data_IF_124550290136
#
_entry.id   IF_124550290136
#
_cell.length_a   1.000
_cell.length_b   1.000
_cell.length_c   1.000
_cell.angle_alpha   90.00
_cell.angle_beta   90.00
_cell.angle_gamma   90.00
#
_symmetry.space_group_name_H-M   'P 1'
#
loop_
_entity.id
_entity.type
_entity.pdbx_description
1 polymer ?
#
# COMPACT_ATOMS: atom_id res chain seq x y z
N UNK A 1 55.41 59.14 -9.29
CA UNK A 1 55.47 57.90 -8.28
C UNK A 1 55.42 58.78 -7.15
N UNK A 2 54.56 58.59 -6.35
CA UNK A 2 54.30 59.13 -4.12
C UNK A 2 52.64 59.18 -4.36
N UNK A 3 52.15 59.20 -2.92
CA UNK A 3 52.75 58.79 -1.38
C UNK A 3 52.07 57.91 -0.88
N UNK A 4 51.55 58.01 0.68
CA UNK A 4 52.03 58.18 1.49
C UNK A 4 51.74 57.42 2.82
N UNK A 5 52.27 57.27 3.96
CA UNK A 5 51.93 56.80 5.41
C UNK A 5 50.73 57.22 5.75
N UNK A 6 50.44 56.01 6.26
CA UNK A 6 49.54 56.38 7.79
C UNK A 6 47.93 55.52 8.11
N UNK A 7 48.14 54.88 9.57
CA UNK A 7 47.14 54.60 10.52
C UNK A 7 46.10 53.73 10.07
N UNK A 8 45.84 52.86 10.69
CA UNK A 8 44.50 52.24 11.67
C UNK A 8 43.89 51.63 11.88
N UNK A 9 44.04 50.44 12.61
CA UNK A 9 42.90 49.60 13.34
C UNK A 9 42.29 48.94 12.59
N UNK A 10 42.93 47.22 12.61
CA UNK A 10 41.50 46.65 12.78
C UNK A 10 42.18 44.73 13.51
N UNK A 11 43.28 44.87 13.93
CA UNK A 11 43.75 43.65 14.76
C UNK A 11 43.09 43.34 16.15
N UNK A 12 42.42 44.15 16.85
CA UNK A 12 41.61 44.48 17.65
C UNK A 12 40.41 44.53 18.09
N UNK A 13 39.67 43.88 17.16
CA UNK A 13 38.42 43.35 17.06
C UNK A 13 37.65 42.01 16.60
N UNK A 14 38.56 41.02 15.88
CA UNK A 14 38.39 39.41 15.71
C UNK A 14 39.03 38.31 16.87
N UNK A 15 39.46 39.03 18.10
CA UNK A 15 39.25 37.97 19.64
C UNK A 15 38.96 38.77 20.50
N UNK A 16 37.59 38.97 19.85
CA UNK A 16 36.53 39.29 21.32
C UNK A 16 35.13 38.84 20.82
N UNK A 17 35.08 38.07 20.15
CA UNK A 17 33.82 37.03 19.81
C UNK A 17 33.21 35.36 20.03
N UNK A 18 34.76 35.27 21.32
CA UNK A 18 35.11 33.82 21.61
C UNK A 18 34.95 34.19 22.99
N UNK A 19 33.65 33.92 23.62
CA UNK A 19 33.72 34.09 25.22
C UNK A 19 32.71 34.72 25.70
N UNK A 20 31.46 34.32 25.26
CA UNK A 20 30.29 34.25 26.21
C UNK A 20 28.83 33.88 26.08
N UNK A 21 29.17 32.47 25.56
CA UNK A 21 27.75 31.77 26.00
C UNK A 21 28.12 30.46 26.47
N UNK A 22 28.87 30.05 27.40
CA UNK A 22 28.60 28.92 28.18
C UNK A 22 28.48 29.75 29.91
N UNK A 23 28.10 31.02 29.90
CA UNK A 23 27.59 31.18 31.27
C UNK A 23 26.32 31.68 31.37
N UNK A 24 25.48 31.06 30.30
CA UNK A 24 23.62 30.91 30.40
C UNK A 24 22.84 29.95 30.80
N UNK A 25 23.91 29.28 31.05
CA UNK A 25 22.97 27.55 30.92
C UNK A 25 22.83 26.89 32.12
N UNK A 26 23.63 27.44 33.16
CA UNK A 26 23.79 26.78 34.59
C UNK A 26 23.20 27.91 35.55
N UNK A 27 21.65 28.62 35.07
CA UNK A 27 21.33 29.24 36.66
C UNK A 27 19.59 29.05 36.70
N UNK A 28 18.96 27.80 36.08
CA UNK A 28 17.37 27.75 36.33
C UNK A 28 17.30 26.45 36.85
N UNK A 29 17.98 26.49 38.34
CA UNK A 29 18.05 25.26 38.80
C UNK A 29 17.71 25.46 40.16
N UNK A 30 16.56 25.61 40.68
CA UNK A 30 16.38 25.68 42.18
C UNK A 30 15.47 26.81 42.54
N UNK A 31 14.41 26.83 42.36
CA UNK A 31 12.91 27.48 43.02
C UNK A 31 11.63 26.74 42.21
N UNK A 32 11.20 26.11 43.20
CA UNK A 32 9.69 26.37 43.69
C UNK A 32 9.34 24.82 44.40
N UNK A 33 9.49 24.61 45.22
CA UNK A 33 8.73 23.92 46.29
C UNK A 33 7.42 24.35 47.34
N UNK A 34 6.52 24.31 47.14
CA UNK A 34 5.24 24.58 47.71
C UNK A 34 4.12 23.60 46.98
N UNK A 35 3.89 22.00 47.76
CA UNK A 35 2.62 21.89 48.55
C UNK A 35 1.22 22.12 47.84
N UNK A 36 0.90 21.60 47.26
CA UNK A 36 -0.56 21.00 48.28
C UNK A 36 -1.25 19.64 47.91
N UNK A 37 -0.84 18.75 49.31
CA UNK A 37 -1.09 17.82 49.58
C UNK A 37 -3.22 17.75 49.92
N UNK A 38 -3.59 16.28 48.97
CA UNK A 38 -4.95 16.13 49.21
C UNK A 38 -5.55 14.96 48.43
N UNK A 39 -5.78 13.87 49.03
CA UNK A 39 -5.52 12.36 49.27
C UNK A 39 -6.57 11.51 48.51
N UNK A 40 -5.95 10.47 48.82
CA UNK A 40 -6.49 9.06 48.27
C UNK A 40 -7.69 8.59 49.22
N UNK A 41 -8.69 7.92 48.30
CA UNK A 41 -9.33 7.40 49.16
C UNK A 41 -9.46 5.62 49.26
N UNK A 42 -9.34 5.13 50.12
CA UNK A 42 -9.14 3.78 50.57
C UNK A 42 -10.30 3.03 49.50
N UNK A 43 -9.31 1.58 50.06
CA UNK A 43 -10.46 0.61 48.72
C UNK A 43 -11.46 0.27 50.67
N UNK A 44 -12.94 -0.05 49.88
CA UNK A 44 -14.31 -0.62 50.77
C UNK A 44 -15.41 -0.22 50.05
N UNK A 45 -15.91 -1.49 48.87
CA UNK A 45 -17.21 -1.96 48.87
C UNK A 45 -17.69 -2.65 47.59
N UNK A 46 -17.66 -4.04 47.63
CA UNK A 46 -18.66 -4.83 46.38
C UNK A 46 -20.19 -4.71 46.73
N UNK A 47 -20.53 -4.67 45.83
CA UNK A 47 -21.74 -5.85 45.84
C UNK A 47 -21.95 -6.44 44.77
N UNK A 48 -22.29 -8.13 44.48
CA UNK A 48 -22.50 -8.82 43.86
C UNK A 48 -23.17 -8.69 42.59
N UNK A 49 -22.53 -9.36 41.40
CA UNK A 49 -23.78 -10.44 40.22
C UNK A 49 -25.25 -9.88 40.33
N UNK A 50 -25.41 -9.38 39.40
CA UNK A 50 -26.66 -9.45 38.68
C UNK A 50 -26.67 -10.04 37.05
N UNK A 51 -27.03 -11.48 36.94
CA UNK A 51 -27.23 -12.04 35.66
C UNK A 51 -28.83 -11.42 35.03
N UNK A 52 -28.70 -10.59 34.15
CA UNK A 52 -29.91 -10.63 33.25
C UNK A 52 -29.70 -11.02 31.91
N UNK A 53 -29.54 -11.83 30.98
CA UNK A 53 -30.05 -12.67 30.06
C UNK A 53 -31.38 -11.41 29.75
N UNK A 54 -31.62 -10.79 28.77
CA UNK A 54 -32.53 -10.78 27.85
C UNK A 54 -32.51 -10.94 26.54
N UNK A 55 -33.00 -11.79 25.88
CA UNK A 55 -33.78 -12.38 25.00
C UNK A 55 -34.67 -11.19 24.07
N UNK A 56 -33.82 -10.44 23.06
CA UNK A 56 -34.88 -9.88 22.47
C UNK A 56 -35.00 -10.69 20.56
N UNK A 57 -36.11 -11.35 20.65
CA UNK A 57 -36.29 -12.03 19.43
C UNK A 57 -37.28 -10.71 18.40
N UNK A 58 -36.93 -10.00 17.24
CA UNK A 58 -37.88 -9.82 16.42
C UNK A 58 -37.58 -10.30 14.99
N UNK A 59 -38.42 -10.86 15.01
CA UNK A 59 -38.59 -11.39 13.37
C UNK A 59 -39.23 -10.06 12.66
N UNK A 60 -38.40 -9.47 11.49
CA UNK A 60 -39.17 -8.89 10.47
C UNK A 60 -38.52 -9.06 9.07
N UNK A 61 -39.86 -10.08 8.47
CA UNK A 61 -40.25 -10.82 6.81
C UNK A 61 -40.30 -8.94 6.47
N UNK A 62 -39.35 -9.42 4.98
CA UNK A 62 -39.38 -8.25 4.13
C UNK A 62 -38.71 -8.44 2.81
N UNK A 63 -39.00 -9.43 2.23
CA UNK A 63 -38.20 -9.43 0.94
C UNK A 63 -38.43 -8.43 -0.27
N UNK A 64 -37.78 -7.69 -0.78
CA UNK A 64 -37.76 -6.68 -1.63
C UNK A 64 -36.72 -6.96 -2.70
N UNK A 65 -37.27 -7.82 -3.52
CA UNK A 65 -36.39 -8.59 -4.89
C UNK A 65 -35.61 -7.09 -5.85
N UNK A 66 -34.63 -6.90 -6.19
CA UNK A 66 -34.06 -6.17 -6.93
C UNK A 66 -33.85 -6.66 -8.64
N UNK A 67 -33.42 -5.54 -9.57
CA UNK A 67 -33.38 -5.58 -10.64
C UNK A 67 -32.48 -6.38 -11.31
N UNK A 68 -32.82 -7.19 -12.00
CA UNK A 68 -31.16 -7.70 -12.28
C UNK A 68 -31.05 -7.23 -14.23
N UNK A 69 -30.01 -6.75 -14.18
CA UNK A 69 -29.13 -5.98 -15.18
C UNK A 69 -29.32 -7.15 -16.39
N UNK A 70 -30.18 -7.08 -17.82
CA UNK A 70 -30.51 -7.20 -18.92
C UNK A 70 -29.26 -6.30 -20.01
N UNK A 71 -27.94 -6.79 -20.33
CA UNK A 71 -27.59 -6.28 -21.75
C UNK A 71 -28.79 -6.17 -22.58
N UNK A 72 -28.81 -5.35 -23.45
CA UNK A 72 -30.05 -5.37 -24.32
C UNK A 72 -29.46 -5.64 -25.40
N UNK A 73 -30.71 -5.95 -26.19
CA UNK A 73 -30.26 -6.78 -27.53
C UNK A 73 -29.94 -6.14 -28.42
N UNK A 74 -30.20 -4.46 -29.20
CA UNK A 74 -29.61 -4.01 -29.55
C UNK A 74 -27.70 -3.97 -29.97
N UNK A 75 -27.19 -4.64 -28.92
CA UNK A 75 -26.08 -4.12 -28.96
C UNK A 75 -25.33 -5.43 -30.38
N UNK A 76 -25.66 -6.84 -29.89
CA UNK A 76 -25.35 -7.88 -30.54
C UNK A 76 -26.16 -7.56 -32.12
N UNK A 77 -27.21 -6.90 -32.27
CA UNK A 77 -27.48 -6.63 -34.02
C UNK A 77 -26.64 -5.91 -34.03
N UNK A 78 -25.93 -5.13 -33.72
CA UNK A 78 -25.06 -4.13 -34.32
C UNK A 78 -23.40 -4.49 -34.54
N UNK A 79 -23.41 -6.04 -33.93
CA UNK A 79 -22.02 -6.39 -34.22
C UNK A 79 -22.56 -7.40 -35.40
N UNK A 80 -23.15 -8.19 -35.57
CA UNK A 80 -23.75 -8.53 -36.58
C UNK A 80 -24.09 -7.72 -38.06
N UNK A 81 -24.78 -6.58 -37.42
CA UNK A 81 -24.59 -5.79 -39.33
C UNK A 81 -23.37 -5.14 -39.50
N UNK A 82 -22.66 -4.91 -38.56
CA UNK A 82 -21.24 -4.65 -39.40
C UNK A 82 -20.09 -5.75 -39.61
N UNK A 83 -20.58 -6.88 -39.40
CA UNK A 83 -19.96 -7.95 -40.04
C UNK A 83 -20.57 -8.22 -41.36
N UNK A 84 -21.55 -7.82 -41.28
CA UNK A 84 -22.27 -7.85 -42.84
C UNK A 84 -21.93 -7.35 -43.52
N UNK A 85 -21.79 -6.13 -43.44
CA UNK A 85 -21.76 -4.67 -43.92
C UNK A 85 -19.99 -4.91 -44.35
N UNK A 86 -19.34 -5.32 -44.07
CA UNK A 86 -17.67 -5.68 -44.50
C UNK A 86 -17.76 -7.01 -45.29
N UNK A 87 -18.59 -7.81 -45.24
CA UNK A 87 -18.40 -9.07 -46.17
C UNK A 87 -18.86 -8.63 -47.64
N UNK A 88 -19.58 -7.52 -47.57
CA UNK A 88 -20.21 -6.94 -48.37
C UNK A 88 -19.42 -5.92 -49.31
N UNK A 89 -18.28 -5.19 -48.76
CA UNK A 89 -17.67 -4.64 -49.84
C UNK A 89 -16.16 -5.14 -50.11
N UNK A 90 -16.58 -6.47 -50.09
CA UNK A 90 -15.18 -7.27 -50.87
C UNK A 90 -15.33 -7.86 -52.38
N UNK A 91 -16.43 -7.20 -53.35
CA UNK A 91 -17.35 -7.89 -54.27
C UNK A 91 -17.85 -6.34 -55.43
N UNK A 92 -16.85 -6.02 -55.73
CA UNK A 92 -17.19 -4.91 -57.23
C UNK A 92 -15.63 -5.00 -58.34
N UNK A 93 -15.73 -5.44 -59.16
CA UNK A 93 -14.38 -5.19 -60.05
C UNK A 93 -14.78 -3.64 -60.67
N UNK A 94 -13.37 -3.58 -61.51
CA UNK A 94 -13.03 -2.79 -61.91
C UNK A 94 -13.85 -2.56 -63.55
N UNK A 95 -14.33 -1.04 -63.83
CA UNK A 95 -14.64 -0.25 -65.22
C UNK A 95 -14.08 0.99 -65.41
N UNK A 96 -13.22 1.17 -65.75
CA UNK A 96 -13.14 2.45 -66.62
C UNK A 96 -11.00 2.50 -67.00
N UNK A 97 -11.00 2.50 -68.26
CA UNK A 97 -9.52 2.73 -68.62
C UNK A 97 -9.80 4.09 -69.76
N UNK A 98 -8.36 4.37 -69.20
CA UNK A 98 -7.53 5.29 -70.37
C UNK A 98 -7.82 6.78 -70.30
N UNK A 99 -6.71 7.29 -69.92
CA UNK A 99 -5.80 8.36 -70.36
C UNK A 99 -4.68 8.98 -70.01
N UNK A 100 -3.38 9.19 -70.52
CA UNK A 100 -2.21 9.92 -69.85
C UNK A 100 -1.44 9.34 -69.01
N UNK A 101 -0.39 9.05 -69.27
CA UNK A 101 0.98 8.78 -69.01
C UNK A 101 1.73 7.85 -68.25
N UNK A 102 2.70 7.09 -68.60
CA UNK A 102 3.53 7.07 -67.66
C UNK A 102 5.32 7.62 -66.75
N UNK A 103 6.09 7.08 -66.42
CA UNK A 103 6.08 5.67 -65.15
C UNK A 103 6.46 6.58 -63.89
N UNK A 104 6.92 5.82 -62.80
CA UNK A 104 7.90 4.95 -62.67
C UNK A 104 8.00 3.52 -61.40
N UNK A 105 8.07 2.23 -61.75
CA UNK A 105 8.23 1.57 -61.04
C UNK A 105 8.75 1.68 -58.95
N UNK A 106 7.92 0.83 -58.46
CA UNK A 106 8.98 0.26 -57.60
C UNK A 106 8.76 -1.15 -57.20
N UNK A 107 9.85 -1.85 -56.58
CA UNK A 107 10.25 -2.62 -56.22
C UNK A 107 8.98 -4.08 -55.71
N UNK A 108 9.25 -5.20 -55.47
CA UNK A 108 7.99 -6.27 -55.24
C UNK A 108 7.89 -6.33 -53.82
N UNK A 109 6.58 -5.96 -53.34
CA UNK A 109 6.14 -6.36 -52.55
C UNK A 109 5.14 -7.74 -52.08
N UNK A 110 6.21 -9.15 -51.20
CA UNK A 110 6.07 -9.92 -50.89
C UNK A 110 4.31 -9.65 -50.43
N UNK A 111 3.23 -10.26 -50.95
CA UNK A 111 1.60 -10.15 -50.32
C UNK A 111 1.09 -11.36 -50.01
N UNK A 112 1.62 -11.70 -48.88
CA UNK A 112 1.08 -12.65 -47.98
C UNK A 112 -0.02 -13.30 -48.31
N UNK A 113 -0.99 -14.57 -48.76
CA UNK A 113 -1.61 -15.17 -49.08
C UNK A 113 -2.75 -14.60 -48.07
N UNK A 114 -4.02 -14.23 -47.87
CA UNK A 114 -4.86 -14.36 -47.07
C UNK A 114 -5.30 -15.89 -46.14
N UNK A 115 -5.37 -15.84 -44.84
CA UNK A 115 -5.38 -16.92 -44.76
C UNK A 115 -6.68 -18.06 -44.37
N UNK A 116 -7.13 -18.78 -44.91
CA UNK A 116 -8.63 -19.59 -45.20
C UNK A 116 -8.95 -19.27 -44.62
N UNK A 117 -10.41 -18.88 -44.91
CA UNK A 117 -11.87 -18.09 -44.11
C UNK A 117 -11.89 -19.35 -42.77
N UNK A 118 -11.98 -20.78 -43.06
CA UNK A 118 -12.51 -21.56 -41.57
C UNK A 118 -11.05 -21.14 -40.98
N UNK A 119 -9.55 -20.68 -40.78
CA UNK A 119 -9.05 -20.29 -39.34
C UNK A 119 -9.75 -19.42 -38.93
N UNK A 120 -9.84 -17.83 -40.02
CA UNK A 120 -10.73 -16.82 -39.35
C UNK A 120 -11.70 -17.06 -38.61
N UNK A 121 -12.42 -18.20 -39.24
CA UNK A 121 -13.74 -18.22 -38.44
C UNK A 121 -13.82 -19.48 -36.87
N UNK A 122 -12.57 -20.58 -37.13
CA UNK A 122 -12.21 -20.84 -35.61
C UNK A 122 -11.88 -20.38 -34.59
N UNK A 123 -10.87 -19.40 -35.05
CA UNK A 123 -10.16 -18.10 -34.41
C UNK A 123 -11.45 -17.26 -33.71
N UNK A 124 -12.16 -17.15 -34.53
CA UNK A 124 -13.75 -15.96 -34.13
C UNK A 124 -14.24 -17.15 -33.50
N UNK A 125 -14.54 -18.31 -33.62
CA UNK A 125 -15.45 -19.49 -32.90
C UNK A 125 -14.93 -19.90 -31.67
N UNK A 126 -13.44 -19.68 -31.27
CA UNK A 126 -12.58 -19.73 -30.30
C UNK A 126 -13.00 -18.88 -28.91
N UNK A 127 -12.71 -17.79 -29.66
CA UNK A 127 -13.01 -16.06 -28.94
C UNK A 127 -14.49 -16.38 -28.32
N UNK A 128 -15.33 -16.56 -29.13
CA UNK A 128 -16.79 -16.37 -28.84
C UNK A 128 -17.14 -17.75 -27.41
N UNK A 129 -16.49 -18.75 -28.00
CA UNK A 129 -16.91 -19.81 -26.95
C UNK A 129 -16.09 -19.57 -25.49
N UNK A 130 -14.45 -18.76 -25.13
CA UNK A 130 -14.11 -18.33 -24.32
C UNK A 130 -14.47 -17.22 -23.53
N UNK A 131 -15.07 -16.66 -24.65
CA UNK A 131 -16.20 -15.04 -23.83
C UNK A 131 -17.43 -15.70 -22.99
N UNK A 132 -18.43 -16.96 -23.91
CA UNK A 132 -19.34 -17.77 -23.27
C UNK A 132 -18.84 -18.29 -22.05
N UNK A 133 -17.70 -18.57 -22.19
CA UNK A 133 -17.05 -19.36 -21.59
C UNK A 133 -17.14 -18.16 -19.83
N UNK A 134 -16.68 -16.94 -19.84
CA UNK A 134 -16.33 -16.17 -18.77
C UNK A 134 -17.49 -15.18 -17.92
N UNK A 135 -18.75 -15.83 -18.54
CA UNK A 135 -19.85 -15.34 -18.14
C UNK A 135 -21.07 -16.49 -17.57
N UNK A 136 -20.28 -18.22 -17.21
CA UNK A 136 -20.93 -18.94 -16.64
C UNK A 136 -20.16 -19.58 -15.54
N UNK A 137 -20.16 -18.11 -14.21
CA UNK A 137 -20.13 -18.42 -13.52
C UNK A 137 -21.20 -17.65 -12.40
N UNK A 138 -22.56 -18.83 -12.25
CA UNK A 138 -23.52 -18.52 -11.44
C UNK A 138 -23.07 -18.50 -10.21
N UNK A 139 -23.02 -17.40 -9.65
CA UNK A 139 -22.73 -17.45 -7.82
C UNK A 139 -24.06 -17.55 -7.47
N UNK A 140 -24.31 -18.61 -7.14
CA UNK A 140 -25.67 -19.03 -6.06
C UNK A 140 -25.38 -18.20 -4.79
N UNK A 141 -26.73 -17.77 -4.25
CA UNK A 141 -27.15 -17.03 -3.21
C UNK A 141 -26.31 -17.34 -2.20
N UNK A 142 -25.28 -16.11 -2.01
CA UNK A 142 -24.60 -16.41 -0.68
C UNK A 142 -24.92 -16.42 0.60
N UNK A 143 -24.42 -17.68 0.89
CA UNK A 143 -25.02 -17.85 2.69
C UNK A 143 -24.28 -16.71 3.24
N UNK A 144 -24.78 -16.17 4.30
CA UNK A 144 -24.05 -15.25 5.36
C UNK A 144 -22.96 -16.03 5.34
N UNK A 145 -21.50 -15.74 5.56
CA UNK A 145 -20.50 -16.65 6.25
C UNK A 145 -20.28 -16.11 7.44
N UNK A 146 -20.82 -17.35 8.04
CA UNK A 146 -20.14 -17.25 9.53
C UNK A 146 -18.83 -16.99 9.87
N UNK A 147 -18.11 -15.93 10.87
CA UNK A 147 -17.13 -15.86 10.86
C UNK A 147 -15.95 -16.72 11.21
N UNK A 148 -15.58 -17.73 10.52
CA UNK A 148 -14.59 -18.72 10.90
C UNK A 148 -13.25 -18.50 10.43
N UNK A 149 -12.24 -18.65 11.49
CA UNK A 149 -10.84 -18.17 10.93
C UNK A 149 -10.56 -18.34 9.52
N UNK A 150 -9.71 -17.53 8.80
CA UNK A 150 -9.23 -17.22 7.52
C UNK A 150 -8.17 -18.39 7.53
N UNK A 151 -7.56 -18.96 8.88
CA UNK A 151 -6.28 -19.86 9.11
C UNK A 151 -6.08 -21.16 7.88
N UNK A 152 -5.08 -21.06 7.90
CA UNK A 152 -4.36 -22.68 6.85
C UNK A 152 -3.11 -23.09 7.13
N UNK A 153 -2.68 -24.65 6.52
CA UNK A 153 -1.93 -25.23 6.56
C UNK A 153 -0.78 -24.87 5.88
N UNK A 154 -0.87 -23.58 4.79
CA UNK A 154 0.01 -23.25 4.12
C UNK A 154 -0.58 -21.86 4.09
N UNK A 155 0.90 -21.07 3.46
CA UNK A 155 0.28 -19.28 3.09
C UNK A 155 -0.90 -19.31 1.81
N UNK A 156 -0.48 -20.43 1.43
CA UNK A 156 -1.20 -20.44 -0.42
C UNK A 156 -3.01 -20.68 0.32
N UNK A 157 -3.14 -21.26 1.07
CA UNK A 157 -4.72 -21.66 1.57
C UNK A 157 -4.87 -20.98 2.50
N UNK A 158 -4.44 -20.05 3.53
CA UNK A 158 -4.39 -18.88 4.20
C UNK A 158 -5.22 -17.87 3.60
N UNK A 159 -4.32 -17.35 2.49
CA UNK A 159 -4.51 -16.47 1.53
C UNK A 159 -5.77 -16.69 0.55
N UNK A 160 -6.35 -18.62 -0.07
CA UNK A 160 -7.37 -18.31 -0.74
C UNK A 160 -8.21 -18.67 0.17
N UNK A 161 -8.10 -19.05 1.67
CA UNK A 161 -9.58 -18.87 2.15
C UNK A 161 -10.01 -17.18 2.68
N UNK A 162 -8.67 -16.65 2.84
CA UNK A 162 -9.06 -14.79 3.14
C UNK A 162 -9.81 -14.24 1.47
N UNK A 163 -9.31 -14.74 0.75
CA UNK A 163 -9.95 -14.60 -1.12
C UNK A 163 -11.56 -14.90 -0.49
N UNK A 164 -11.61 -16.15 -0.26
CA UNK A 164 -13.41 -16.72 -0.82
C UNK A 164 -14.34 -16.27 0.99
N UNK A 165 -13.62 -15.30 1.66
CA UNK A 165 -14.00 -14.65 2.59
C UNK A 165 -14.26 -13.09 2.41
N UNK A 166 -13.87 -12.88 0.96
CA UNK A 166 -14.41 -11.18 1.11
C UNK A 166 -13.38 -10.53 1.59
N UNK A 167 -11.92 -11.12 2.33
CA UNK A 167 -10.89 -10.55 2.72
C UNK A 167 -10.04 -9.05 2.14
N UNK A 168 -10.12 -10.32 1.03
CA UNK A 168 -9.31 -9.36 -0.16
C UNK A 168 -9.98 -9.34 -1.41
N UNK A 169 -9.94 -8.57 -2.15
CA UNK A 169 -10.69 -8.37 -3.29
C UNK A 169 -10.14 -8.01 -4.50
N UNK A 170 -8.29 -7.46 -4.54
CA UNK A 170 -7.67 -7.23 -5.14
C UNK A 170 -6.85 -8.38 -6.00
N UNK A 171 -7.01 -9.12 -6.86
CA UNK A 171 -5.87 -10.05 -7.51
C UNK A 171 -4.45 -9.66 -7.15
N UNK A 172 -4.06 -8.16 -7.42
CA UNK A 172 -2.24 -8.06 -7.03
C UNK A 172 -1.99 -8.33 -5.45
N UNK A 173 -2.92 -8.01 -4.64
CA UNK A 173 -3.03 -8.13 -2.92
C UNK A 173 -2.93 -9.63 -2.68
N UNK A 174 -3.56 -10.54 -3.40
CA UNK A 174 -4.01 -11.80 -3.30
C UNK A 174 -2.14 -12.54 -3.62
N UNK A 175 -1.71 -11.92 -4.84
CA UNK A 175 -0.59 -12.80 -5.61
C UNK A 175 0.36 -12.19 -4.71
N UNK A 176 0.04 -10.64 -4.36
CA UNK A 176 1.74 -10.64 -3.71
C UNK A 176 1.74 -11.20 -2.34
N UNK A 177 0.80 -11.54 -1.52
CA UNK A 177 0.70 -12.28 -0.08
C UNK A 177 0.93 -13.67 -0.58
N UNK A 178 -0.01 -14.31 -1.53
CA UNK A 178 1.14 -15.72 -1.91
C UNK A 178 2.35 -15.78 -2.11
N UNK A 179 2.71 -14.83 -3.16
CA UNK A 179 4.53 -14.65 -3.03
C UNK A 179 4.76 -14.17 -1.90
N UNK A 180 5.19 -14.15 -0.82
CA UNK A 180 5.61 -13.32 0.33
C UNK A 180 5.20 -14.66 1.52
N UNK A 181 5.82 -15.42 1.89
CA UNK A 181 5.76 -16.64 2.90
C UNK A 181 5.73 -15.83 4.10
N UNK A 182 4.23 -16.10 5.30
CA UNK A 182 4.21 -15.60 6.20
C UNK A 182 5.33 -16.40 6.95
N UNK A 183 5.89 -17.25 6.78
CA UNK A 183 6.55 -18.36 7.43
C UNK A 183 8.28 -18.28 8.03
N UNK A 184 8.54 -17.33 7.14
CA UNK A 184 10.14 -16.25 7.05
C UNK A 184 9.81 -15.66 8.12
N UNK A 185 8.45 -14.53 8.55
CA UNK A 185 8.66 -13.30 8.90
C UNK A 185 7.74 -13.62 10.68
N UNK A 186 7.43 -15.10 11.10
CA UNK A 186 6.98 -15.47 12.59
C UNK A 186 8.34 -16.47 13.10
N UNK A 187 7.93 -16.23 14.50
CA UNK A 187 9.27 -17.30 14.99
C UNK A 187 8.85 -18.99 15.30
N UNK A 188 7.22 -19.09 15.00
CA UNK A 188 7.01 -20.64 14.97
C UNK A 188 6.62 -20.83 13.92
N UNK A 189 7.36 -21.62 13.16
CA UNK A 189 6.49 -22.38 11.80
C UNK A 189 4.83 -22.89 11.84
N UNK A 190 4.93 -23.39 13.33
CA UNK A 190 2.91 -24.13 13.44
C UNK A 190 2.17 -22.81 13.31
N UNK A 191 2.87 -21.46 14.08
CA UNK A 191 1.43 -20.63 14.25
C UNK A 191 1.60 -19.27 12.68
N UNK A 192 2.26 -19.92 11.86
CA UNK A 192 2.81 -19.10 10.82
C UNK A 192 0.98 -18.88 9.93
N UNK A 193 0.56 -19.54 9.73
CA UNK A 193 -1.05 -19.49 8.82
C UNK A 193 -1.52 -19.61 9.56
N UNK A 194 -1.79 -19.11 10.85
CA UNK A 194 -2.83 -18.35 11.74
C UNK A 194 -3.50 -16.93 11.19
N UNK A 195 -4.88 -16.86 11.24
CA UNK A 195 -5.50 -15.48 11.00
C UNK A 195 -5.57 -14.94 12.31
N UNK A 196 -4.31 -14.83 12.98
CA UNK A 196 -4.14 -13.79 13.99
C UNK A 196 -2.62 -13.69 14.24
N UNK A 197 -2.68 -12.07 15.44
CA UNK A 197 -1.29 -11.68 15.62
C UNK A 197 -0.59 -13.05 16.20
N UNK A 198 0.66 -12.79 15.99
CA UNK A 198 1.90 -13.84 16.70
C UNK A 198 3.30 -12.58 17.42
N UNK A 199 3.45 -13.57 18.63
CA UNK A 199 4.38 -12.61 19.01
C UNK A 199 5.82 -12.76 18.37
N UNK A 200 6.92 -11.36 18.15
CA UNK A 200 7.88 -11.30 17.50
C UNK A 200 8.83 -10.97 18.38
N UNK A 201 8.33 -11.43 20.12
CA UNK A 201 9.47 -10.56 20.84
C UNK A 201 9.60 -9.57 21.40
N UNK A 202 10.06 -8.28 22.53
CA UNK A 202 9.97 -6.80 22.83
C UNK A 202 8.35 -6.23 22.76
N UNK A 203 7.62 -6.92 23.29
CA UNK A 203 6.19 -6.85 23.57
C UNK A 203 5.00 -6.40 21.78
N UNK A 204 6.09 -6.70 20.91
CA UNK A 204 5.94 -6.67 19.42
C UNK A 204 4.89 -7.72 18.67
N UNK A 205 4.45 -7.94 18.15
CA UNK A 205 3.42 -8.35 17.29
C UNK A 205 3.17 -8.99 15.80
N UNK A 206 3.47 -9.82 15.17
CA UNK A 206 3.36 -9.25 13.73
C UNK A 206 1.71 -9.90 13.43
N UNK A 207 1.29 -8.90 13.04
CA UNK A 207 -0.40 -8.61 13.09
C UNK A 207 -0.95 -9.69 12.09
N UNK A 208 -2.44 -9.61 12.31
CA UNK A 208 -2.61 -11.04 11.93
C UNK A 208 -2.83 -10.41 10.21
N UNK A 209 -2.80 -11.31 9.20
CA UNK A 209 -3.19 -11.69 7.99
C UNK A 209 -3.99 -10.49 7.64
N UNK A 210 -5.24 -11.35 7.76
CA UNK A 210 -6.56 -9.81 7.43
C UNK A 210 -6.13 -8.47 7.75
N UNK A 211 -5.34 -8.09 8.28
CA UNK A 211 -4.94 -6.31 8.81
C UNK A 211 -3.97 -6.63 8.27
N UNK A 212 -3.13 -7.17 7.61
CA UNK A 212 -2.38 -6.91 6.61
C UNK A 212 -3.34 -7.00 4.87
N UNK A 213 -3.56 -7.44 4.98
CA UNK A 213 -4.81 -7.42 3.31
C UNK A 213 -5.45 -6.21 3.92
N UNK A 214 -6.01 -5.61 4.71
CA UNK A 214 -6.99 -4.40 4.47
C UNK A 214 -6.04 -3.16 4.74
N UNK A 215 -4.35 -3.21 5.25
CA UNK A 215 -3.76 -2.08 4.85
C UNK A 215 -3.34 -1.81 3.03
N UNK A 216 -2.69 -3.32 2.87
CA UNK A 216 -2.51 -3.56 0.71
C UNK A 216 -3.97 -2.85 0.54
N UNK A 217 -5.14 -3.59 0.51
CA UNK A 217 -6.05 -2.90 -0.16
C UNK A 217 -6.29 -1.22 -0.14
N UNK A 218 -6.19 -0.57 1.22
CA UNK A 218 -6.32 0.35 1.14
C UNK A 218 -5.35 1.44 0.09
N UNK A 219 -4.40 0.80 0.28
CA UNK A 219 -3.22 1.68 0.13
C UNK A 219 -2.14 1.30 -1.65
N UNK A 220 -3.24 0.11 -2.08
CA UNK A 220 -2.90 -0.34 -4.04
C UNK A 220 -2.50 0.51 -4.53
N UNK A 221 -3.29 1.71 -4.38
CA UNK A 221 -3.51 2.79 -5.91
C UNK A 221 -2.50 3.43 -5.75
N UNK A 222 -1.55 3.28 -4.85
CA UNK A 222 -0.13 4.29 -4.39
C UNK A 222 0.92 2.74 -4.01
N UNK A 223 0.80 1.75 -4.44
CA UNK A 223 1.48 0.70 -4.23
C UNK A 223 2.34 0.23 -6.01
N UNK A 224 2.73 0.77 -7.01
CA UNK A 224 3.28 0.12 -8.27
C UNK A 224 4.58 0.62 -8.58
N UNK A 225 4.83 0.28 -9.99
CA UNK A 225 6.09 0.64 -10.15
C UNK A 225 6.86 1.75 -9.65
N UNK A 226 8.22 2.36 -9.93
CA UNK A 226 8.59 3.29 -9.38
C UNK A 226 8.15 4.40 -7.94
N UNK A 227 6.72 3.50 -7.49
CA UNK A 227 6.88 4.43 -6.22
C UNK A 227 7.64 3.95 -4.81
N UNK A 228 7.20 4.96 -4.17
CA UNK A 228 8.14 5.03 -2.46
C UNK A 228 7.64 5.15 -1.22
N UNK A 229 7.58 4.15 -0.82
CA UNK A 229 6.44 3.91 0.43
C UNK A 229 7.39 3.33 1.42
N UNK A 230 6.71 4.30 2.55
CA UNK A 230 7.43 3.72 4.68
C UNK A 230 6.49 3.22 5.42
N UNK A 231 6.87 2.11 6.14
CA UNK A 231 6.55 0.98 6.38
C UNK A 231 7.06 1.51 7.86
N UNK A 232 6.04 2.18 8.76
CA UNK A 232 6.35 2.89 10.40
C UNK A 232 6.00 2.00 10.91
N UNK A 233 6.78 1.34 11.81
CA UNK A 233 6.91 0.18 13.28
C UNK A 233 7.04 -1.30 12.34
N UNK A 234 7.88 -1.23 10.93
CA UNK A 234 8.29 -2.70 10.35
C UNK A 234 8.02 -3.96 11.00
N UNK A 235 8.32 -3.60 12.76
CA UNK A 235 8.61 -5.07 13.27
C UNK A 235 9.35 -6.51 12.60
N UNK A 236 8.14 -7.34 12.09
CA UNK A 236 8.92 -8.52 11.48
C UNK A 236 8.86 -8.69 10.41
N UNK A 237 8.91 -7.41 8.91
CA UNK A 237 9.31 -7.47 8.12
C UNK A 237 8.21 -7.67 7.11
N UNK A 238 7.32 -8.18 7.64
CA UNK A 238 6.42 -9.23 6.71
C UNK A 238 5.62 -7.83 5.75
N UNK A 239 5.34 -7.31 5.89
CA UNK A 239 4.49 -6.04 5.32
C UNK A 239 5.18 -5.46 4.37
N UNK A 240 6.50 -4.68 5.02
CA UNK A 240 7.41 -4.38 4.04
C UNK A 240 7.83 -4.97 2.62
N UNK A 241 8.18 -6.43 2.74
CA UNK A 241 8.08 -7.27 1.87
C UNK A 241 7.04 -7.33 1.03
N UNK A 242 5.76 -7.32 1.59
CA UNK A 242 4.55 -7.74 0.48
C UNK A 242 4.13 -6.25 -0.11
N UNK A 243 4.49 -5.27 0.25
CA UNK A 243 4.93 -4.08 -0.13
C UNK A 243 5.89 -3.79 -1.56
N UNK A 244 6.85 -4.18 -1.16
CA UNK A 244 7.87 -4.29 -2.15
C UNK A 244 7.51 -5.29 -3.00
N UNK A 245 7.12 -6.66 -3.15
CA UNK A 245 6.40 -7.48 -4.21
C UNK A 245 5.40 -6.26 -5.46
N UNK A 246 4.25 -5.71 -4.37
CA UNK A 246 3.63 -4.65 -5.09
C UNK A 246 3.96 -3.42 -6.34
N UNK A 247 5.12 -3.30 -5.51
CA UNK A 247 6.41 -2.12 -6.12
C UNK A 247 7.02 -2.39 -7.40
N UNK A 248 8.05 -3.81 -6.69
CA UNK A 248 8.56 -4.41 -7.82
C UNK A 248 8.09 -5.53 -8.60
N UNK A 249 7.17 -5.37 -9.17
CA UNK A 249 6.82 -6.32 -9.93
C UNK A 249 7.62 -7.50 -10.92
N UNK A 250 7.54 -8.37 -10.83
CA UNK A 250 8.29 -9.22 -12.11
C UNK A 250 8.18 -8.43 -13.37
N UNK A 251 9.61 -8.53 -13.99
CA UNK A 251 9.65 -8.03 -15.05
C UNK A 251 8.63 -8.54 -16.62
N UNK A 252 8.07 -9.08 -16.48
CA UNK A 252 7.10 -9.56 -17.53
C UNK A 252 5.60 -9.22 -17.19
N UNK A 253 5.49 -9.10 -16.05
CA UNK A 253 4.30 -7.88 -15.44
C UNK A 253 4.10 -6.48 -15.06
N UNK A 254 5.39 -5.94 -15.42
CA UNK A 254 5.55 -4.55 -15.27
C UNK A 254 4.43 -3.62 -16.28
N UNK A 255 3.73 -2.90 -16.17
CA UNK A 255 2.76 -1.97 -16.47
C UNK A 255 4.02 -1.25 -18.07
N UNK A 256 3.50 -1.55 -19.55
CA UNK A 256 4.57 -0.11 -20.33
C UNK A 256 4.71 0.71 -18.97
N UNK A 257 5.93 1.29 -19.05
CA UNK A 257 6.27 2.01 -18.13
C UNK A 257 6.27 3.84 -18.51
N UNK A 258 5.93 5.23 -17.61
CA UNK A 258 5.83 6.20 -18.13
C UNK A 258 6.82 6.67 -18.92
N UNK A 259 5.71 7.48 -19.93
CA UNK A 259 5.99 8.38 -21.03
C UNK A 259 7.81 9.20 -21.10
N UNK A 260 8.40 8.45 -21.75
CA UNK A 260 9.76 8.97 -21.65
C UNK A 260 9.93 10.28 -21.90
N UNK A 261 9.28 11.11 -21.82
CA UNK A 261 8.57 12.67 -21.94
C UNK A 261 9.27 13.44 -20.57
N UNK A 262 8.97 12.11 -19.23
CA UNK A 262 8.32 12.87 -17.56
C UNK A 262 10.21 13.68 -17.26
N UNK A 263 10.28 14.59 -17.04
CA UNK A 263 11.48 14.53 -16.59
C UNK A 263 11.72 15.46 -15.29
N UNK A 264 12.35 14.18 -14.64
CA UNK A 264 12.38 14.48 -13.51
C UNK A 264 12.97 13.19 -12.72
N UNK A 265 14.15 13.28 -12.74
CA UNK A 265 15.09 12.15 -11.84
C UNK A 265 15.18 10.33 -11.79
N UNK A 266 16.18 9.71 -11.71
CA UNK A 266 16.07 8.42 -11.59
C UNK A 266 14.76 7.71 -10.81
N UNK A 267 13.48 7.66 -11.31
CA UNK A 267 12.46 7.43 -10.31
C UNK A 267 12.70 5.87 -10.28
N UNK A 268 13.57 5.36 -9.68
CA UNK A 268 14.03 3.88 -8.41
C UNK A 268 12.85 3.74 -7.46
N UNK A 269 12.01 3.11 -7.76
CA UNK A 269 10.73 2.64 -6.62
C UNK A 269 11.86 2.30 -5.13
N UNK A 270 11.06 2.13 -4.11
CA UNK A 270 11.68 2.51 -2.97
C UNK A 270 11.10 1.53 -1.57
N UNK A 271 10.90 0.45 -0.85
CA UNK A 271 10.27 0.79 0.40
C UNK A 271 10.93 0.20 1.53
N UNK A 272 10.85 1.32 2.16
CA UNK A 272 11.41 1.88 4.08
C UNK A 272 10.59 1.26 4.72
N UNK A 273 11.27 -0.09 5.89
CA UNK A 273 11.02 0.02 7.05
C UNK A 273 11.49 0.23 8.50
N UNK A 274 10.60 0.95 8.71
CA UNK A 274 11.39 2.26 9.79
C UNK A 274 11.17 1.29 11.28
N UNK A 275 11.71 1.28 12.09
CA UNK A 275 11.64 0.77 13.65
C UNK A 275 12.51 0.80 14.53
N UNK A 276 11.94 1.13 15.37
CA UNK A 276 12.83 2.18 16.86
C UNK A 276 13.04 0.82 18.29
N UNK A 277 13.47 -0.70 17.90
CA UNK A 277 13.55 -1.29 18.31
C UNK A 277 14.39 -1.81 17.30
N UNK A 278 16.22 -1.82 17.97
CA UNK A 278 16.88 -2.34 16.40
C UNK A 278 17.38 -3.53 16.58
N UNK A 279 16.66 -4.52 17.76
CA UNK A 279 16.63 -6.09 17.22
C UNK A 279 15.54 -6.45 16.27
N UNK A 280 14.37 -5.70 16.63
CA UNK A 280 13.27 -5.84 15.22
C UNK A 280 13.84 -5.52 14.30
N UNK A 281 14.59 -3.84 13.93
CA UNK A 281 14.76 -3.77 12.50
C UNK A 281 15.32 -4.90 12.04
N UNK A 282 16.78 -5.20 12.46
CA UNK A 282 17.51 -6.31 12.36
C UNK A 282 16.56 -7.53 11.84
N UNK A 283 15.75 -7.80 12.82
CA UNK A 283 14.89 -9.31 12.71
C UNK A 283 14.03 -9.27 11.44
N UNK A 284 13.46 -8.11 10.95
CA UNK A 284 13.13 -7.50 9.53
C UNK A 284 13.83 -7.96 8.47
N UNK A 285 14.91 -7.50 8.45
CA UNK A 285 15.70 -7.11 7.23
C UNK A 285 16.43 -9.25 6.89
N UNK A 286 16.93 -9.65 8.31
CA UNK A 286 17.06 -11.29 8.21
C UNK A 286 15.87 -11.80 7.72
N UNK A 287 14.51 -11.56 7.82
CA UNK A 287 13.55 -11.86 7.52
C UNK A 287 13.18 -12.24 5.89
N UNK A 288 13.19 -10.98 5.66
CA UNK A 288 13.25 -10.24 3.62
C UNK A 288 14.40 -11.34 3.03
N UNK A 289 15.43 -11.12 3.89
CA UNK A 289 16.41 -12.27 3.64
C UNK A 289 16.55 -13.48 3.30
N UNK A 290 15.65 -13.92 3.83
CA UNK A 290 15.13 -15.64 3.76
C UNK A 290 14.82 -15.74 1.96
N UNK A 291 14.19 -15.18 1.65
CA UNK A 291 13.84 -15.28 -0.17
C UNK A 291 15.03 -14.87 -0.98
N UNK A 292 14.66 -15.30 -1.84
CA UNK A 292 15.82 -14.91 -3.14
C UNK A 292 15.56 -13.72 -3.55
N UNK A 293 14.30 -13.29 -3.67
CA UNK A 293 13.81 -12.32 -3.94
C UNK A 293 14.06 -10.85 -3.13
N UNK A 294 13.86 -11.25 -1.45
CA UNK A 294 14.24 -10.58 -1.05
C UNK A 294 15.50 -9.95 -0.50
N UNK A 295 16.55 -10.72 -0.72
CA UNK A 295 18.14 -10.83 -0.43
C UNK A 295 18.25 -9.53 -1.80
N UNK A 296 17.69 -9.85 -3.32
CA UNK A 296 18.02 -9.18 -4.08
C UNK A 296 17.56 -7.63 -3.81
N UNK A 297 16.61 -7.38 -3.30
CA UNK A 297 15.80 -6.29 -2.98
C UNK A 297 16.83 -5.27 -2.02
N UNK A 298 16.83 -5.99 -1.10
CA UNK A 298 17.95 -5.11 -0.11
C UNK A 298 19.30 -5.17 -0.30
N UNK A 299 20.09 -6.27 -1.22
CA UNK A 299 21.29 -5.88 -1.90
C UNK A 299 21.14 -4.67 -3.03
N UNK A 300 20.46 -4.23 -4.03
CA UNK A 300 19.98 -3.34 -4.72
C UNK A 300 19.58 -2.46 -4.58
N UNK A 301 19.60 -2.47 -2.20
CA UNK A 301 19.06 -1.05 -1.95
C UNK A 301 17.57 -0.50 -2.71
N UNK A 302 16.69 -1.19 -2.83
CA UNK A 302 15.37 -1.21 -3.45
C UNK A 302 14.47 -1.00 -1.99
N UNK A 303 14.58 -2.61 -0.93
CA UNK A 303 14.07 -2.44 0.16
C UNK A 303 15.31 -2.40 1.44
N UNK A 304 15.15 -1.34 2.44
CA UNK A 304 15.66 -0.79 3.49
C UNK A 304 15.06 -0.88 4.59
N UNK A 305 15.97 -1.47 5.43
CA UNK A 305 15.20 -1.22 7.22
C UNK A 305 16.10 -0.35 7.83
N UNK A 306 15.51 0.46 8.42
CA UNK A 306 16.24 1.72 9.32
C UNK A 306 15.36 1.81 11.01
N UNK A 307 16.60 2.26 11.52
CA UNK A 307 16.56 2.52 13.19
C UNK A 307 15.97 3.93 13.42
N UNK A 308 14.82 4.00 13.95
CA UNK A 308 14.26 5.83 14.07
C UNK A 308 12.93 5.72 14.87
N UNK A 309 12.66 6.74 15.12
CA UNK A 309 11.41 7.08 15.70
C UNK A 309 10.36 7.04 14.79
N UNK A 310 9.32 6.25 14.72
CA UNK A 310 8.20 6.11 13.60
C UNK A 310 7.36 7.23 13.90
N UNK A 311 7.14 8.53 14.72
CA UNK A 311 6.84 9.28 14.60
C UNK A 311 7.46 10.54 14.08
N UNK A 312 8.58 10.61 13.75
CA UNK A 312 9.07 11.65 13.21
C UNK A 312 9.20 11.59 11.42
N UNK A 313 8.67 9.98 11.17
CA UNK A 313 8.48 9.26 9.74
C UNK A 313 10.39 9.18 9.65
N UNK A 314 10.63 9.04 8.13
CA UNK A 314 12.00 8.91 7.56
C UNK A 314 12.01 9.50 6.74
N UNK A 315 12.90 10.79 6.39
CA UNK A 315 13.72 11.22 5.21
C UNK A 315 14.97 10.54 4.70
N UNK A 316 14.90 10.20 3.61
CA UNK A 316 15.61 10.18 2.38
C UNK A 316 17.39 10.42 2.59
N UNK A 317 17.93 10.36 3.00
CA UNK A 317 19.30 10.92 3.51
C UNK A 317 20.01 11.58 1.82
N UNK A 318 19.56 10.37 1.12
CA UNK A 318 19.85 11.31 -0.65
C UNK A 318 19.04 12.52 -0.69
N UNK A 319 18.57 12.94 0.16
CA UNK A 319 17.89 13.90 -0.66
C UNK A 319 16.20 13.59 -1.64
N UNK A 320 16.04 12.35 -1.69
CA UNK A 320 14.77 12.07 -2.19
C UNK A 320 13.36 12.42 -1.73
N UNK A 321 12.64 12.98 -2.68
CA UNK A 321 10.99 13.66 -1.99
C UNK A 321 10.31 12.45 -1.41
N UNK A 322 9.58 12.99 -0.49
CA UNK A 322 8.37 11.93 0.20
C UNK A 322 7.98 10.59 0.06
N UNK A 323 6.73 10.51 0.42
CA UNK A 323 6.01 8.92 0.49
C UNK A 323 4.75 8.85 -0.48
N UNK A 324 4.96 8.00 -1.65
CA UNK A 324 3.59 8.02 -2.21
C UNK A 324 2.28 7.27 -1.13
N UNK A 325 3.22 6.04 -0.60
CA UNK A 325 2.31 5.59 0.64
C UNK A 325 3.10 5.21 2.11
N UNK A 326 2.04 5.77 3.00
CA UNK A 326 2.66 5.78 4.70
C UNK A 326 1.84 4.89 5.16
N UNK A 327 2.28 3.28 5.34
CA UNK A 327 1.40 2.69 6.49
C UNK A 327 2.19 3.14 7.88
N UNK A 328 1.30 2.71 8.88
CA UNK A 328 1.98 2.62 10.16
C UNK A 328 1.11 1.68 11.21
N UNK A 329 1.92 1.03 11.30
CA UNK A 329 1.31 -0.24 11.75
C UNK A 329 1.75 -0.39 13.35
N UNK A 330 1.41 0.80 14.40
CA UNK A 330 1.50 0.86 15.48
C UNK A 330 -0.02 2.12 15.75
N UNK A 331 -0.89 1.72 16.72
CA UNK A 331 -1.87 2.97 17.36
C UNK A 331 -0.90 3.86 17.62
N UNK A 332 -1.17 5.28 16.86
CA UNK A 332 -0.63 6.34 17.09
C UNK A 332 -1.81 6.98 18.23
N UNK A 333 -1.39 8.19 19.19
CA UNK A 333 -2.17 9.33 20.15
C UNK A 333 -3.10 9.90 18.77
N UNK A 334 -2.10 10.44 17.96
CA UNK A 334 -2.67 11.26 16.91
C UNK A 334 -1.93 11.30 15.78
N UNK A 335 -2.52 11.54 14.46
CA UNK A 335 -2.01 12.02 13.52
C UNK A 335 -1.05 12.71 13.20
N UNK A 336 0.09 12.19 13.62
CA UNK A 336 1.26 13.34 13.12
C UNK A 336 1.66 14.32 12.34
N UNK A 337 1.49 15.42 12.28
CA UNK A 337 2.05 16.07 10.95
C UNK A 337 3.21 15.80 9.93
N UNK A 338 4.45 15.69 10.75
CA UNK A 338 5.45 15.14 10.39
C UNK A 338 5.39 14.06 9.20
N UNK A 339 4.12 13.07 9.46
CA UNK A 339 4.01 11.92 8.78
C UNK A 339 3.17 12.51 7.24
N UNK A 340 2.59 13.65 7.63
CA UNK A 340 1.39 13.89 6.76
C UNK A 340 2.51 14.69 5.81
N UNK A 341 3.54 15.49 6.25
CA UNK A 341 3.96 16.67 5.16
C UNK A 341 5.21 15.38 4.66
N UNK A 342 5.36 14.34 4.79
CA UNK A 342 6.60 13.55 4.40
C UNK A 342 5.38 12.83 3.07
N UNK A 343 3.81 12.96 3.20
CA UNK A 343 3.20 12.51 1.70
C UNK A 343 3.23 13.22 0.36
N UNK A 344 3.57 12.37 -0.67
CA UNK A 344 3.76 13.51 -1.42
C UNK A 344 2.35 13.67 -2.22
N UNK A 345 1.96 14.50 -3.33
CA UNK A 345 1.01 14.67 -4.18
C UNK A 345 1.10 13.67 -5.50
N UNK A 346 -0.20 13.18 -5.50
CA UNK A 346 -0.97 12.46 -4.86
C UNK A 346 -0.23 11.64 -3.57
N UNK A 347 -0.62 11.27 -2.77
CA UNK A 347 -0.08 10.04 -1.55
C UNK A 347 -1.42 10.01 -0.93
N UNK A 348 -1.11 8.64 -0.19
CA UNK A 348 -1.81 7.88 1.31
C UNK A 348 -1.29 7.48 2.09
N UNK A 349 -1.94 7.31 3.27
CA UNK A 349 -1.77 7.14 4.76
C UNK A 349 -2.37 6.63 5.11
N UNK A 350 -2.21 5.05 5.56
CA UNK A 350 -3.00 4.18 6.58
C UNK A 350 -2.51 4.28 7.88
N UNK A 351 -3.16 4.66 9.04
CA UNK A 351 -3.28 4.82 10.23
C UNK A 351 -3.77 4.41 11.47
N UNK A 352 -3.15 3.65 12.35
CA UNK A 352 -4.24 3.08 13.44
C UNK A 352 -3.85 4.23 14.63
N UNK A 353 -5.26 5.23 15.18
CA UNK A 353 -5.41 6.11 16.17
C UNK A 353 -6.17 5.86 16.94
N UNK A 354 -5.65 6.48 18.50
CA UNK A 354 -6.17 6.29 19.63
C UNK A 354 -7.43 6.99 19.41
N UNK A 355 -8.75 6.64 20.03
CA UNK A 355 -10.08 7.80 19.98
C UNK A 355 -9.39 9.00 21.35
N UNK A 356 -10.00 10.23 21.48
CA UNK A 356 -9.41 11.08 22.04
C UNK A 356 -9.77 10.71 23.29
N UNK A 357 -10.78 10.30 23.46
CA UNK A 357 -11.77 9.86 24.78
C UNK A 357 -11.65 8.26 24.99
N UNK A 358 -10.59 7.72 24.65
CA UNK A 358 -10.34 5.97 24.88
C UNK A 358 -11.08 5.12 24.73
N UNK A 359 -11.72 5.66 23.79
CA UNK A 359 -12.92 4.47 22.92
C UNK A 359 -12.68 3.60 22.30
N UNK A 360 -11.47 3.20 22.14
CA UNK A 360 -10.48 2.46 21.13
C UNK A 360 -9.82 3.09 20.36
N UNK A 361 -9.86 2.35 19.39
CA UNK A 361 -8.46 2.61 18.50
C UNK A 361 -9.41 2.67 17.01
N UNK A 362 -9.00 2.80 16.19
CA UNK A 362 -9.57 2.95 14.58
C UNK A 362 -8.46 3.39 13.56
N UNK A 363 -8.77 2.85 12.67
CA UNK A 363 -8.30 2.94 11.49
C UNK A 363 -8.64 4.18 10.91
N UNK A 364 -7.73 5.00 10.23
CA UNK A 364 -7.52 6.43 9.45
C UNK A 364 -6.89 6.02 8.26
N UNK A 365 -7.66 6.57 7.07
CA UNK A 365 -6.70 7.12 6.00
C UNK A 365 -6.78 8.30 5.33
N UNK A 366 -5.79 8.65 5.30
CA UNK A 366 -5.29 10.49 4.88
C UNK A 366 -5.07 10.49 3.61
N UNK A 367 -6.05 11.31 2.92
CA UNK A 367 -5.25 11.51 1.65
C UNK A 367 -5.01 12.52 1.56
N UNK A 368 -3.11 12.69 0.69
CA UNK A 368 -2.90 14.38 0.25
C UNK A 368 -3.33 14.02 -1.89
N UNK A 369 -3.79 14.84 -1.77
CA UNK A 369 -4.34 14.96 -3.30
C UNK A 369 -3.22 15.57 -3.92
N UNK A 370 -3.50 16.19 -5.35
CA UNK A 370 -1.98 16.84 -6.30
C UNK A 370 -2.27 17.89 -6.11
N UNK A 371 -2.81 18.49 -5.35
CA UNK A 371 -3.11 20.08 -5.00
C UNK A 371 -2.36 20.42 -3.76
N UNK A 372 -2.03 18.96 -2.99
CA UNK A 372 -1.76 19.13 -1.69
C UNK A 372 -2.49 19.18 -0.43
N UNK A 373 -3.84 19.61 -0.95
CA UNK A 373 -4.77 19.02 0.31
C UNK A 373 -4.85 17.76 0.84
N UNK A 374 -5.05 18.02 1.82
CA UNK A 374 -5.18 16.75 3.55
C UNK A 374 -6.48 16.28 3.22
N UNK A 375 -7.50 15.04 3.11
CA UNK A 375 -8.29 15.11 3.65
C UNK A 375 -7.83 13.51 4.67
N UNK A 376 -8.98 13.17 5.71
CA UNK A 376 -8.94 12.36 6.38
C UNK A 376 -10.05 11.62 6.98
N UNK A 377 -10.37 10.17 6.80
CA UNK A 377 -11.14 9.70 6.91
C UNK A 377 -11.36 8.48 7.82
N UNK A 378 -12.12 8.34 8.66
CA UNK A 378 -12.10 7.17 10.17
C UNK A 378 -13.04 5.90 8.94
N UNK A 379 -12.18 5.11 9.28
CA UNK A 379 -12.92 3.39 8.93
C UNK A 379 -13.76 2.92 10.50
N UNK A 380 -13.03 1.79 9.86
CA UNK A 380 -13.52 0.45 11.54
C UNK A 380 -12.81 1.04 12.58
N UNK A 381 -13.43 0.17 13.79
CA UNK A 381 -12.72 -0.30 14.44
C UNK A 381 -11.32 -1.17 14.97
N UNK A 382 -10.31 -1.04 15.41
CA UNK A 382 -8.95 -2.12 15.48
C UNK A 382 -8.54 -2.40 16.78
N UNK A 383 -7.24 -3.32 17.18
CA UNK A 383 -6.49 -3.20 18.07
C UNK A 383 -5.43 -3.13 17.58
N UNK A 384 -4.34 -2.28 17.58
CA UNK A 384 -2.61 -2.35 17.14
C UNK A 384 -2.05 -2.41 18.73
N UNK A 385 -0.73 -2.74 18.76
CA UNK A 385 0.13 -2.05 19.90
C UNK A 385 0.66 -1.07 19.67
N UNK A 386 0.88 -0.21 20.88
CA UNK A 386 0.60 1.02 20.95
C UNK A 386 2.25 1.56 20.31
N UNK A 387 2.27 2.88 19.05
CA UNK A 387 3.18 3.68 18.89
C UNK A 387 3.81 4.28 20.28
N UNK A 388 5.15 4.15 20.17
CA UNK A 388 5.41 4.21 21.75
C UNK A 388 7.09 4.63 21.82
N UNK A 389 7.39 5.16 22.86
CA UNK A 389 9.16 5.25 23.03
C UNK A 389 9.88 3.70 22.96
N UNK A 390 10.80 3.79 22.50
CA UNK A 390 11.64 2.49 22.37
C UNK A 390 11.89 2.09 23.82
N UNK A 391 11.79 0.41 24.55
CA UNK A 391 12.20 0.63 25.76
C UNK A 391 14.12 0.70 26.28
N UNK A 392 13.96 1.27 27.39
CA UNK A 392 15.04 1.72 27.89
C UNK A 392 16.22 0.80 28.37
#
# INVERSE_FOLDING_TARGET
>A
MDPPLANATSDKLQRALTGSEQDKRREVAGKCNKTYQRPLPSNRDRPRKLDTRHHFSQHITGTKQSPRTRVSWPTLRYLAFLSLVLLFASEAPNQINAVLGTPPQPSPISILPPLPLRAYLSRVAHLIHREASRHQTSHGPRTPKMAWTCSGRTNAELISNMWNADLIHSERVRDAMISVDRAHYTPSHHLAYQDSPQSIGYAATISAPHMHASALEHLLPYLDDGKRVLDVGSGSGYLTAVMAELVFPPSASAPPGPDPGAVDGPRGGKVVGLEHIRELRDLGERNVRKSEKGRRWVDEGKVEFVEGDGRQGWRDPRGQGGWDAIHVGAAAMEIHETLVEQLRCPGRMFIPVEHPRGLGQHIWVVDKDGEGKVSKKMLYGVRYVPLTDAPR
#
